data_IF_427507242832
#
_entry.id   IF_427507242832
#
_cell.length_a   1.000
_cell.length_b   1.000
_cell.length_c   1.000
_cell.angle_alpha   90.00
_cell.angle_beta   90.00
_cell.angle_gamma   90.00
#
_symmetry.space_group_name_H-M   'P 1'
#
loop_
_entity.id
_entity.type
_entity.pdbx_description
1 polymer ?
#
# COMPACT_ATOMS: atom_id res chain seq x y z
N UNK A 1 6.09 8.31 1.53
CA UNK A 1 6.88 9.34 1.50
C UNK A 1 7.18 10.37 2.63
N UNK A 2 6.37 10.82 3.25
CA UNK A 2 6.83 11.84 4.42
C UNK A 2 7.33 11.51 5.63
N UNK A 3 7.21 10.10 5.88
CA UNK A 3 7.65 9.85 7.24
C UNK A 3 9.31 9.22 6.75
N UNK A 4 9.55 8.80 6.04
CA UNK A 4 11.06 8.46 5.18
C UNK A 4 11.28 9.75 5.22
N UNK A 5 10.89 10.64 4.08
CA UNK A 5 11.47 12.10 3.95
C UNK A 5 11.95 12.85 5.60
N UNK A 6 10.98 12.88 6.74
CA UNK A 6 10.73 13.46 7.55
C UNK A 6 11.93 12.58 8.47
N UNK A 7 11.76 11.20 8.68
CA UNK A 7 12.89 10.51 9.08
C UNK A 7 14.23 10.85 8.42
N UNK A 8 14.34 10.81 7.20
CA UNK A 8 15.74 11.23 6.58
C UNK A 8 16.11 12.68 7.13
N UNK A 9 15.36 13.50 7.05
CA UNK A 9 15.81 15.02 7.23
C UNK A 9 16.27 14.82 8.27
N UNK A 10 15.25 14.62 9.35
CA UNK A 10 15.91 14.36 10.85
C UNK A 10 17.34 13.91 11.45
N UNK A 11 17.74 12.71 10.20
CA UNK A 11 18.90 11.92 10.49
C UNK A 11 19.74 12.88 10.08
N UNK A 12 19.87 13.95 8.81
CA UNK A 12 20.31 14.91 8.06
C UNK A 12 20.38 15.66 8.83
N UNK A 13 20.06 16.23 9.67
CA UNK A 13 19.96 17.27 10.19
C UNK A 13 20.55 16.84 11.55
N UNK A 14 20.59 16.17 12.42
CA UNK A 14 21.24 15.52 13.57
C UNK A 14 22.95 14.89 12.91
N UNK A 15 22.74 14.50 12.02
CA UNK A 15 24.46 14.76 11.15
C UNK A 15 25.14 15.71 10.96
N UNK A 16 24.61 16.87 10.29
CA UNK A 16 25.17 18.43 10.01
C UNK A 16 25.15 18.82 11.58
N UNK A 17 24.69 18.56 12.30
CA UNK A 17 24.47 19.26 13.73
C UNK A 17 26.25 18.30 14.40
N UNK A 18 27.40 17.85 13.64
CA UNK A 18 28.04 16.89 14.38
C UNK A 18 29.33 17.70 13.59
N UNK A 19 30.68 17.72 14.65
CA UNK A 19 31.49 18.52 14.13
C UNK A 19 32.06 17.64 12.59
N UNK A 20 32.67 18.36 11.95
CA UNK A 20 32.87 18.26 10.26
C UNK A 20 34.14 16.90 10.29
N UNK A 21 34.46 16.57 10.60
CA UNK A 21 35.26 15.66 10.97
C UNK A 21 34.68 14.26 11.88
N UNK A 22 33.41 14.42 12.55
CA UNK A 22 32.65 13.25 12.76
C UNK A 22 31.13 13.42 11.83
N UNK A 23 30.80 13.62 10.81
CA UNK A 23 29.87 14.11 10.43
C UNK A 23 29.99 12.50 9.31
N UNK A 24 28.46 11.62 8.87
CA UNK A 24 29.01 10.36 8.22
C UNK A 24 28.74 10.66 6.60
N UNK A 25 28.65 10.60 5.81
CA UNK A 25 28.85 10.30 4.12
C UNK A 25 27.58 11.25 3.51
N UNK A 26 26.30 10.74 4.66
CA UNK A 26 24.98 11.60 4.43
C UNK A 26 25.57 12.88 4.55
N UNK A 27 25.94 13.59 6.15
CA UNK A 27 25.92 14.87 6.21
C UNK A 27 26.75 15.81 5.60
N UNK A 28 28.31 15.15 4.82
CA UNK A 28 28.83 15.44 4.11
C UNK A 28 28.43 15.79 2.64
N UNK A 29 27.42 14.80 2.16
CA UNK A 29 26.73 15.40 1.38
C UNK A 29 25.79 16.16 1.34
N UNK A 30 24.68 16.22 2.31
CA UNK A 30 23.94 17.66 3.03
C UNK A 30 24.47 18.57 2.81
N UNK A 31 25.80 18.85 3.50
CA UNK A 31 26.25 20.22 3.53
C UNK A 31 26.98 20.40 2.30
N UNK A 32 27.66 19.41 1.14
CA UNK A 32 28.08 19.95 -0.40
C UNK A 32 26.77 20.25 -1.19
N UNK A 33 25.84 19.67 -0.67
CA UNK A 33 24.42 20.55 -0.93
C UNK A 33 23.87 22.09 -0.74
N UNK A 34 23.87 21.97 0.88
CA UNK A 34 23.37 23.51 1.00
C UNK A 34 24.54 24.60 1.31
N UNK A 35 25.81 24.49 0.60
CA UNK A 35 27.13 24.79 0.47
C UNK A 35 26.90 25.27 -1.10
N UNK A 36 25.89 25.31 -2.10
CA UNK A 36 25.79 25.55 -3.04
C UNK A 36 26.04 24.77 -4.59
N UNK A 37 26.40 23.80 -4.16
CA UNK A 37 26.78 22.66 -5.20
C UNK A 37 25.81 21.75 -5.67
N UNK A 38 26.35 21.30 -7.08
CA UNK A 38 25.34 20.02 -7.26
C UNK A 38 24.19 18.96 -6.43
N UNK A 39 24.88 19.62 -5.64
CA UNK A 39 23.75 18.56 -4.52
C UNK A 39 22.05 19.07 -3.83
N UNK A 40 21.74 20.71 -4.18
CA UNK A 40 20.62 21.34 -4.48
C UNK A 40 19.76 20.69 -5.42
N UNK A 41 20.64 20.39 -6.81
CA UNK A 41 19.78 20.11 -8.08
C UNK A 41 19.85 18.67 -7.76
N UNK A 42 20.24 17.58 -7.47
CA UNK A 42 20.09 16.50 -7.13
C UNK A 42 19.02 16.42 -6.46
N UNK A 43 18.73 17.09 -4.82
CA UNK A 43 17.75 16.79 -3.79
C UNK A 43 16.34 17.71 -4.98
N UNK A 44 16.19 18.77 -5.98
CA UNK A 44 15.84 19.44 -6.25
C UNK A 44 14.79 18.27 -7.49
N UNK A 45 15.38 17.47 -8.08
CA UNK A 45 15.35 16.58 -9.11
C UNK A 45 14.44 15.55 -8.66
N UNK A 46 14.82 15.31 -7.03
CA UNK A 46 14.65 13.75 -6.60
C UNK A 46 13.46 14.45 -6.12
N UNK A 47 13.17 15.28 -5.69
CA UNK A 47 11.81 15.77 -5.14
C UNK A 47 10.47 16.34 -5.79
N UNK A 48 11.57 16.62 -7.37
CA UNK A 48 9.92 16.38 -8.82
C UNK A 48 9.98 15.56 -8.96
N UNK A 49 10.96 14.42 -8.67
CA UNK A 49 10.52 13.13 -9.26
C UNK A 49 9.98 12.15 -8.20
N UNK A 50 9.62 12.41 -7.02
CA UNK A 50 8.63 12.23 -6.18
C UNK A 50 7.28 12.84 -6.02
N UNK A 51 7.15 14.18 -6.53
CA UNK A 51 6.32 14.81 -6.46
C UNK A 51 5.36 14.26 -8.22
N UNK A 52 6.10 14.00 -8.98
CA UNK A 52 5.79 13.85 -10.23
C UNK A 52 5.01 12.59 -10.38
N UNK A 53 5.46 11.64 -9.55
CA UNK A 53 5.11 10.10 -9.22
C UNK A 53 3.51 10.34 -8.84
N UNK A 54 3.28 11.53 -8.17
CA UNK A 54 1.91 11.83 -7.71
C UNK A 54 0.51 12.17 -8.84
N UNK A 55 1.14 13.15 -9.46
CA UNK A 55 0.47 13.10 -10.81
C UNK A 55 0.45 12.42 -12.17
N UNK A 56 1.80 12.15 -12.52
CA UNK A 56 1.96 11.57 -13.85
C UNK A 56 2.20 10.12 -13.77
N UNK A 57 1.45 9.33 -12.95
CA UNK A 57 1.23 7.95 -12.71
C UNK A 57 -0.08 7.42 -12.98
N UNK A 58 -0.15 6.53 -14.17
CA UNK A 58 -1.34 6.39 -14.49
C UNK A 58 -1.98 5.02 -13.62
N UNK A 59 -1.59 4.67 -12.91
CA UNK A 59 -1.79 3.70 -11.52
C UNK A 59 -2.45 4.71 -10.18
N UNK A 60 -2.94 6.02 -10.80
CA UNK A 60 -4.10 6.57 -10.11
C UNK A 60 -5.27 6.21 -10.72
N UNK A 61 -5.27 5.54 -11.47
CA UNK A 61 -6.63 5.18 -12.08
C UNK A 61 -7.20 4.07 -12.15
N UNK A 62 -6.01 3.08 -11.63
CA UNK A 62 -6.32 1.57 -10.99
C UNK A 62 -6.80 1.85 -9.74
N UNK A 63 -6.05 2.82 -8.83
CA UNK A 63 -6.93 3.15 -7.70
C UNK A 63 -8.14 3.45 -7.24
N UNK A 64 -8.04 4.46 -8.40
CA UNK A 64 -9.81 5.23 -8.72
C UNK A 64 -10.63 3.91 -9.21
N UNK A 65 -10.75 3.35 -10.19
CA UNK A 65 -11.41 2.22 -10.81
C UNK A 65 -11.67 1.19 -9.77
N UNK A 66 -10.66 0.46 -8.80
CA UNK A 66 -10.98 -0.08 -7.36
C UNK A 66 -12.06 0.30 -6.71
N UNK A 67 -12.15 1.57 -6.27
CA UNK A 67 -12.57 2.54 -5.60
C UNK A 67 -14.12 2.59 -6.21
N UNK A 68 -14.25 2.87 -7.45
CA UNK A 68 -15.73 2.40 -8.12
C UNK A 68 -16.24 1.39 -8.52
N UNK A 69 -15.72 0.15 -8.53
CA UNK A 69 -16.15 -0.69 -8.57
C UNK A 69 -16.46 -1.06 -7.33
N UNK A 70 -15.60 -1.34 -6.14
CA UNK A 70 -16.31 -1.40 -4.62
C UNK A 70 -17.31 -0.62 -4.06
N UNK A 71 -17.42 0.37 -4.71
CA UNK A 71 -19.05 1.12 -4.34
C UNK A 71 -20.12 0.90 -5.15
N UNK A 72 -19.64 0.51 -6.91
CA UNK A 72 -20.39 -0.43 -7.56
C UNK A 72 -21.10 -1.54 -6.94
N UNK A 73 -19.88 -2.30 -6.59
CA UNK A 73 -20.46 -3.94 -5.82
C UNK A 73 -21.46 -3.66 -4.49
N UNK A 74 -21.03 -2.47 -3.83
CA UNK A 74 -21.77 -2.19 -2.42
C UNK A 74 -23.24 -1.69 -3.03
N UNK A 75 -23.56 -1.04 -4.02
CA UNK A 75 -24.92 -0.54 -4.12
C UNK A 75 -25.32 -1.71 -5.35
N UNK A 76 -24.97 -2.46 -5.86
CA UNK A 76 -25.52 -3.15 -6.67
C UNK A 76 -25.82 -4.88 -6.33
N UNK A 77 -25.06 -5.22 -5.18
CA UNK A 77 -24.70 -6.54 -4.91
C UNK A 77 -24.72 -6.71 -3.06
N UNK A 78 -25.29 -5.70 -2.30
CA UNK A 78 -25.29 -5.58 -1.20
C UNK A 78 -25.16 -6.30 -0.18
N UNK A 79 -26.31 -7.32 -0.28
CA UNK A 79 -26.24 -8.28 0.33
C UNK A 79 -25.38 -9.31 0.67
N UNK A 80 -24.95 -9.57 -0.67
CA UNK A 80 -23.96 -10.79 -1.17
C UNK A 80 -22.59 -10.15 -0.81
N UNK A 81 -22.38 -8.92 -0.33
CA UNK A 81 -21.11 -7.97 0.00
C UNK A 81 -20.94 -8.33 1.06
N UNK A 82 -22.02 -7.83 1.65
CA UNK A 82 -22.33 -7.68 3.25
C UNK A 82 -22.53 -9.86 3.75
N UNK A 83 -22.35 -10.50 3.36
CA UNK A 83 -22.45 -12.05 3.78
C UNK A 83 -20.94 -12.61 3.48
N UNK A 84 -20.21 -12.18 2.50
CA UNK A 84 -19.02 -12.28 2.53
C UNK A 84 -18.03 -11.59 3.63
N UNK A 85 -18.56 -10.18 3.88
CA UNK A 85 -17.42 -9.56 5.40
C UNK A 85 -17.87 -10.14 6.13
N UNK A 86 -18.88 -10.68 6.23
CA UNK A 86 -19.39 -11.70 8.03
C UNK A 86 -18.39 -12.78 8.05
N UNK A 87 -17.98 -13.72 7.01
CA UNK A 87 -17.08 -14.34 7.20
C UNK A 87 -16.08 -14.20 8.02
N UNK A 88 -15.45 -15.12 8.80
CA UNK A 88 -14.61 -14.42 9.79
C UNK A 88 -13.62 -13.72 10.10
N UNK A 89 -12.81 -14.38 8.59
CA UNK A 89 -11.41 -13.47 8.25
C UNK A 89 -11.43 -12.18 7.62
N UNK A 90 -12.83 -11.98 6.73
CA UNK A 90 -12.77 -11.25 5.92
C UNK A 90 -12.76 -10.08 6.33
N UNK A 91 -13.40 -9.43 7.66
CA UNK A 91 -13.23 -8.12 7.97
C UNK A 91 -12.46 -7.75 8.40
N UNK A 92 -11.27 -8.56 9.50
CA UNK A 92 -9.84 -8.60 9.57
C UNK A 92 -8.71 -7.95 8.28
N UNK A 93 -9.26 -8.74 7.74
CA UNK A 93 -8.74 -8.85 6.16
C UNK A 93 -8.68 -7.71 5.18
N UNK A 94 -10.20 -6.76 5.21
CA UNK A 94 -10.46 -6.09 4.92
C UNK A 94 -10.07 -4.59 5.39
N UNK A 95 -9.20 -4.82 6.81
CA UNK A 95 -9.31 -3.93 7.75
C UNK A 95 -8.19 -3.26 7.43
N UNK A 96 -7.52 -4.75 7.39
CA UNK A 96 -5.58 -4.72 7.35
C UNK A 96 -5.22 -3.83 5.86
N UNK A 97 -6.22 -4.68 4.97
CA UNK A 97 -5.88 -4.28 3.40
C UNK A 97 -5.85 -2.44 3.44
N UNK A 98 -7.19 -1.59 3.60
CA UNK A 98 -7.25 -0.63 3.96
C UNK A 98 -5.78 0.20 4.74
N UNK A 99 -6.04 0.11 5.84
CA UNK A 99 -4.68 0.42 6.41
C UNK A 99 -3.10 0.35 5.78
N UNK A 100 -3.18 -0.88 5.44
CA UNK A 100 -1.91 -0.68 4.88
C UNK A 100 -1.55 -0.03 3.48
N UNK A 101 -3.12 -0.43 2.75
CA UNK A 101 -3.47 0.44 1.29
C UNK A 101 -2.68 2.09 1.51
N UNK A 102 -3.50 2.64 2.81
CA UNK A 102 -3.61 4.16 3.49
C UNK A 102 -1.75 4.33 3.52
N UNK A 103 -1.47 3.32 4.72
CA UNK A 103 -0.05 3.50 5.38
C UNK A 103 1.00 3.47 4.11
N UNK A 104 1.03 2.93 3.07
CA UNK A 104 1.66 2.15 2.23
C UNK A 104 1.60 3.83 0.96
N UNK A 105 0.44 4.30 0.67
CA UNK A 105 0.53 5.39 -0.54
C UNK A 105 1.43 6.63 1.03
N UNK A 106 1.20 6.74 2.13
CA UNK A 106 1.45 8.20 3.10
C UNK A 106 3.23 7.52 2.91
N UNK A 107 3.29 6.65 3.65
CA UNK A 107 4.80 5.80 3.65
C UNK A 107 5.53 5.81 2.31
N UNK A 108 5.08 5.58 1.34
CA UNK A 108 6.46 4.70 -0.18
C UNK A 108 6.89 6.43 -0.80
N UNK A 109 7.98 6.36 -1.57
CA UNK A 109 7.92 7.49 -2.27
C UNK A 109 7.45 7.93 -3.43
N UNK A 110 7.06 6.23 -4.19
CA UNK A 110 6.13 6.57 -5.16
C UNK A 110 4.41 6.59 -4.66
N UNK A 111 4.22 6.32 -3.41
CA UNK A 111 2.90 7.02 -3.25
C UNK A 111 1.82 6.14 -3.65
N UNK A 112 0.68 6.23 -4.78
CA UNK A 112 -0.45 5.16 -5.33
C UNK A 112 0.15 3.94 -5.42
N UNK A 113 1.57 4.15 -5.92
CA UNK A 113 1.86 2.68 -6.02
C UNK A 113 1.24 1.43 -5.56
N UNK A 114 1.72 1.40 -4.02
CA UNK A 114 1.41 0.39 -3.34
C UNK A 114 -0.19 -0.26 -3.25
N UNK A 115 -1.20 0.82 -2.97
CA UNK A 115 -2.55 0.49 -2.99
C UNK A 115 -3.14 0.29 -4.63
N UNK A 116 -1.98 0.73 -5.72
CA UNK A 116 -2.35 0.09 -6.48
C UNK A 116 -1.81 -1.27 -7.24
N UNK A 117 -0.58 -1.54 -7.02
CA UNK A 117 -0.28 -3.07 -6.78
C UNK A 117 -1.38 -4.13 -5.55
N UNK A 118 -1.85 -3.70 -4.31
CA UNK A 118 -2.38 -4.56 -3.87
C UNK A 118 -4.05 -4.77 -4.84
N UNK A 119 -4.49 -3.35 -5.40
CA UNK A 119 -5.40 -3.61 -6.33
C UNK A 119 -5.88 -5.41 -6.88
N UNK A 120 -4.48 -5.16 -7.69
CA UNK A 120 -3.97 -6.06 -8.84
C UNK A 120 -4.23 -7.46 -8.25
N UNK A 121 -4.31 -7.95 -7.22
CA UNK A 121 -4.40 -8.79 -6.37
C UNK A 121 -5.68 -8.87 -5.41
N UNK A 122 -6.24 -7.98 -4.75
CA UNK A 122 -7.77 -7.80 -4.08
C UNK A 122 -8.70 -7.57 -4.99
N UNK A 123 -8.55 -7.57 -6.16
CA UNK A 123 -10.08 -7.38 -6.49
C UNK A 123 -10.52 -9.11 -7.62
N UNK A 124 -8.96 -9.45 -8.32
CA UNK A 124 -9.55 -10.66 -8.71
C UNK A 124 -9.71 -11.83 -7.96
N UNK A 125 -9.27 -11.34 -6.39
CA UNK A 125 -10.03 -12.35 -5.07
C UNK A 125 -11.05 -12.06 -4.72
N UNK A 126 -11.93 -10.88 -4.70
CA UNK A 126 -12.72 -10.43 -3.94
C UNK A 126 -13.79 -10.81 -5.35
N UNK A 127 -13.48 -10.84 -6.85
CA UNK A 127 -14.49 -11.21 -7.45
C UNK A 127 -14.33 -12.77 -7.86
N UNK A 128 -13.27 -13.91 -7.44
CA UNK A 128 -13.42 -15.03 -6.86
C UNK A 128 -14.85 -15.49 -6.25
N UNK A 129 -14.56 -14.70 -4.98
CA UNK A 129 -15.39 -15.31 -4.08
C UNK A 129 -16.63 -14.48 -4.22
N UNK A 130 -16.97 -13.78 -4.81
CA UNK A 130 -18.50 -13.17 -4.97
C UNK A 130 -18.53 -14.44 -6.24
N UNK A 131 -17.95 -14.57 -6.94
CA UNK A 131 -18.73 -15.37 -8.36
C UNK A 131 -18.53 -16.84 -8.29
N UNK A 132 -17.30 -17.60 -6.88
CA UNK A 132 -17.58 -18.72 -6.13
C UNK A 132 -19.36 -19.59 -6.00
N UNK A 133 -20.04 -20.31 -6.17
CA UNK A 133 -21.17 -20.59 -5.74
C UNK A 133 -20.25 -20.99 -4.27
N UNK A 134 -21.83 -21.03 -3.36
CA UNK A 134 -21.22 -21.39 -2.06
C UNK A 134 -21.27 -22.72 -2.46
N UNK A 135 -19.89 -23.68 -2.20
CA UNK A 135 -19.30 -24.71 -2.08
C UNK A 135 -19.99 -25.28 -1.00
N UNK A 136 -20.53 -26.22 -0.47
CA UNK A 136 -20.69 -26.98 0.84
C UNK A 136 -20.00 -27.21 1.11
N UNK A 137 -19.77 -26.42 2.77
CA UNK A 137 -18.75 -26.54 4.12
C UNK A 137 -19.25 -27.80 4.46
N UNK A 138 -17.96 -28.44 3.93
CA UNK A 138 -17.82 -29.86 4.15
C UNK A 138 -18.28 -29.76 5.76
N UNK A 139 -19.11 -30.61 6.40
CA UNK A 139 -19.19 -30.56 7.53
C UNK A 139 -18.35 -32.16 8.50
N UNK A 140 -17.82 -31.68 8.79
CA UNK A 140 -16.72 -32.66 9.36
C UNK A 140 -17.20 -34.45 9.73
N UNK A 141 -18.68 -34.20 9.96
CA UNK A 141 -19.73 -35.46 10.24
C UNK A 141 -20.03 -36.24 9.37
N UNK A 142 -19.77 -35.18 8.02
CA UNK A 142 -20.32 -36.10 6.56
C UNK A 142 -19.32 -37.80 6.25
N UNK A 143 -18.22 -37.92 7.05
CA UNK A 143 -17.32 -39.11 7.04
C UNK A 143 -17.99 -40.31 7.88
N UNK A 144 -19.57 -40.71 7.01
CA UNK A 144 -20.41 -41.90 7.23
C UNK A 144 -19.28 -43.37 7.68
N UNK A 145 -19.45 -44.20 8.69
CA UNK A 145 -18.51 -45.25 9.09
C UNK A 145 -18.43 -45.85 7.55
N UNK A 146 -17.02 -45.94 7.55
CA UNK A 146 -16.67 -46.54 6.36
C UNK A 146 -16.96 -48.67 6.93
N UNK A 147 -17.63 -48.55 6.19
CA UNK A 147 -18.53 -50.36 5.63
C UNK A 147 -17.05 -50.73 5.38
N UNK A 148 -16.78 -51.75 6.38
CA UNK A 148 -15.58 -52.93 6.13
C UNK A 148 -16.79 -54.13 5.95
N UNK A 149 -16.81 -54.65 4.74
CA UNK A 149 -16.89 -55.89 4.07
C UNK A 149 -15.61 -57.07 4.20
#
# INVERSE_FOLDING_TARGET
GVATAVVLGALTAVDLARPDSSQTHLGRLARRALDGGEGTEVLRRKAEAALGSFTQSSLVWIVISTILLAALLWALARPTVQAMTERTVARPLLIGSIMLGVLGAGLNDSGVMVPAMMATVLVPAAVHFLLAPDGPVANPTDSGPAERS
#
